data_IF_893751979973
#
_entry.id   IF_893751979973
#
_cell.length_a   1.000
_cell.length_b   1.000
_cell.length_c   1.000
_cell.angle_alpha   90.00
_cell.angle_beta   90.00
_cell.angle_gamma   90.00
#
_symmetry.space_group_name_H-M   'P 1'
#
loop_
_entity.id
_entity.type
_entity.pdbx_description
1 polymer ?
#
# COMPACT_ATOMS: atom_id res chain seq x y z
N UNK A 1 -36.61 -5.38 -6.80
CA UNK A 1 -36.15 -3.78 -6.81
C UNK A 1 -34.75 -4.04 -6.93
N UNK A 2 -34.40 -2.47 -7.88
CA UNK A 2 -33.06 -2.53 -7.97
C UNK A 2 -32.38 -2.36 -6.16
N UNK A 3 -30.98 -2.36 -6.67
CA UNK A 3 -30.00 -2.39 -5.01
C UNK A 3 -30.35 -0.90 -4.50
N UNK A 4 -30.45 0.00 -5.71
CA UNK A 4 -30.77 1.43 -5.52
C UNK A 4 -31.81 1.99 -5.39
N UNK A 5 -32.94 1.41 -5.53
CA UNK A 5 -34.34 1.55 -5.30
C UNK A 5 -34.39 1.59 -3.56
N UNK A 6 -33.41 0.31 -2.99
CA UNK A 6 -33.61 0.37 -1.76
C UNK A 6 -33.13 1.09 -1.14
N UNK A 7 -31.54 1.67 -1.69
CA UNK A 7 -30.87 2.57 -0.64
C UNK A 7 -31.76 4.41 -0.45
N UNK A 8 -32.32 4.27 -2.30
CA UNK A 8 -33.30 5.25 -2.24
C UNK A 8 -34.07 5.15 -0.71
N UNK A 9 -35.17 4.56 -1.02
CA UNK A 9 -35.92 4.08 0.77
C UNK A 9 -35.78 4.53 1.45
N UNK A 10 -34.49 4.34 1.62
CA UNK A 10 -33.81 3.70 3.18
C UNK A 10 -33.25 5.93 3.33
N UNK A 11 -32.60 6.63 2.08
CA UNK A 11 -32.66 7.85 2.17
C UNK A 11 -34.03 8.51 2.85
N UNK A 12 -35.16 8.29 2.22
CA UNK A 12 -36.65 8.55 2.72
C UNK A 12 -36.44 8.51 3.99
N UNK A 13 -36.62 7.24 4.90
CA UNK A 13 -36.46 6.46 5.94
C UNK A 13 -36.03 7.61 6.75
N UNK A 14 -34.25 7.88 6.95
CA UNK A 14 -33.78 8.41 7.60
C UNK A 14 -34.22 9.86 7.83
N UNK A 15 -34.61 10.54 6.66
CA UNK A 15 -35.18 12.06 6.47
C UNK A 15 -36.78 12.36 7.08
N UNK A 16 -37.57 11.31 7.41
CA UNK A 16 -38.55 11.15 7.97
C UNK A 16 -38.32 11.07 9.25
N UNK A 17 -37.13 10.08 9.80
CA UNK A 17 -36.94 10.26 11.53
C UNK A 17 -35.84 11.49 11.66
N UNK A 18 -35.24 11.85 10.82
CA UNK A 18 -34.27 13.62 11.51
C UNK A 18 -35.88 14.45 11.46
N UNK A 19 -36.42 14.50 10.83
CA UNK A 19 -38.06 15.47 10.93
C UNK A 19 -38.72 15.04 12.18
N UNK A 20 -38.77 13.76 13.00
CA UNK A 20 -39.11 13.40 14.22
C UNK A 20 -38.43 13.15 15.31
N UNK A 21 -37.05 13.62 15.14
CA UNK A 21 -35.79 13.92 16.04
C UNK A 21 -35.98 14.97 17.13
N UNK A 22 -35.65 14.87 18.30
CA UNK A 22 -35.53 15.85 18.81
C UNK A 22 -34.68 15.72 19.35
N UNK A 23 -33.23 14.79 20.15
CA UNK A 23 -31.99 14.08 20.42
C UNK A 23 -31.44 14.94 19.57
N UNK A 24 -30.55 16.18 19.34
CA UNK A 24 -29.52 16.55 19.50
C UNK A 24 -28.18 15.88 18.20
N UNK A 25 -28.00 14.57 19.35
CA UNK A 25 -26.61 13.72 19.03
C UNK A 25 -27.22 12.65 17.89
N UNK A 26 -28.20 12.11 18.57
CA UNK A 26 -28.52 11.11 17.04
C UNK A 26 -29.38 11.34 15.80
N UNK A 27 -29.91 12.66 15.59
CA UNK A 27 -29.87 14.18 15.15
C UNK A 27 -28.32 14.32 14.12
N UNK A 28 -27.10 14.37 14.52
CA UNK A 28 -26.17 14.44 13.88
C UNK A 28 -25.42 13.17 13.60
N UNK A 29 -25.95 12.30 13.82
CA UNK A 29 -25.16 11.06 13.51
C UNK A 29 -26.28 10.41 12.34
N UNK A 30 -27.61 10.79 12.71
CA UNK A 30 -28.46 10.62 10.86
C UNK A 30 -28.10 12.01 9.80
N UNK A 31 -27.65 13.27 10.33
CA UNK A 31 -27.19 14.03 9.21
C UNK A 31 -25.77 13.58 8.62
N UNK A 32 -25.12 13.29 9.38
CA UNK A 32 -24.24 12.54 9.06
C UNK A 32 -24.25 11.26 7.61
N UNK A 33 -24.77 10.20 8.02
CA UNK A 33 -25.28 8.77 7.42
C UNK A 33 -25.85 9.43 6.17
N UNK A 34 -26.26 10.57 5.95
CA UNK A 34 -27.38 10.69 4.80
C UNK A 34 -26.31 11.15 3.66
N UNK A 35 -25.68 11.72 3.54
CA UNK A 35 -24.57 12.06 2.30
C UNK A 35 -23.79 11.05 2.31
N UNK A 36 -23.06 9.98 3.44
CA UNK A 36 -22.59 9.10 3.00
C UNK A 36 -23.58 8.00 1.91
N UNK A 37 -24.73 8.07 2.39
CA UNK A 37 -25.66 7.12 1.32
C UNK A 37 -26.18 7.83 -0.02
N UNK A 38 -26.36 9.04 0.05
CA UNK A 38 -26.05 9.89 -1.24
C UNK A 38 -25.62 9.65 -2.39
N UNK A 39 -23.94 9.52 -1.88
CA UNK A 39 -22.95 9.41 -2.62
C UNK A 39 -22.74 8.07 -3.05
N UNK A 40 -22.98 7.11 -1.96
CA UNK A 40 -23.33 5.42 -3.10
C UNK A 40 -24.16 5.37 -3.71
N UNK A 41 -25.39 6.37 -4.25
CA UNK A 41 -26.33 6.07 -4.83
C UNK A 41 -25.78 6.62 -6.31
N UNK A 42 -25.50 7.94 -5.90
CA UNK A 42 -24.85 8.14 -7.26
C UNK A 42 -23.58 7.64 -8.24
N UNK A 43 -22.83 7.25 -7.44
CA UNK A 43 -21.88 5.71 -7.91
C UNK A 43 -22.55 4.86 -7.96
N UNK A 44 -23.50 4.01 -7.81
CA UNK A 44 -24.30 3.23 -8.35
C UNK A 44 -24.90 3.38 -9.66
N UNK A 45 -25.97 5.03 -9.54
CA UNK A 45 -26.40 5.30 -11.09
C UNK A 45 -25.37 5.59 -12.24
N UNK A 46 -24.07 6.09 -11.68
CA UNK A 46 -22.96 6.22 -12.87
C UNK A 46 -22.75 5.12 -13.66
N UNK A 47 -22.80 3.97 -12.30
CA UNK A 47 -22.48 2.67 -13.26
C UNK A 47 -23.22 1.63 -13.86
N UNK A 48 -24.60 1.87 -13.66
CA UNK A 48 -26.08 1.35 -14.57
C UNK A 48 -25.81 2.50 -15.80
N UNK A 49 -25.79 3.44 -15.98
CA UNK A 49 -25.27 4.24 -17.34
C UNK A 49 -24.49 3.76 -17.78
N UNK A 50 -23.14 3.69 -17.51
CA UNK A 50 -22.37 2.92 -18.10
C UNK A 50 -22.38 1.42 -19.01
N UNK A 51 -23.48 0.95 -18.51
CA UNK A 51 -23.46 -0.57 -19.50
C UNK A 51 -24.54 -0.29 -20.75
N UNK A 52 -25.44 1.25 -20.85
CA UNK A 52 -26.43 1.23 -21.72
C UNK A 52 -25.00 2.20 -23.07
N UNK A 53 -24.21 1.40 -23.69
CA UNK A 53 -23.67 2.76 -24.79
C UNK A 53 -22.68 2.09 -25.38
N UNK A 54 -23.27 1.18 -26.16
CA UNK A 54 -22.60 0.63 -27.50
C UNK A 54 -23.27 1.68 -29.00
N UNK A 55 -22.64 2.15 -29.48
CA UNK A 55 -22.68 2.53 -31.18
C UNK A 55 -22.44 3.74 -31.63
N UNK A 56 -21.35 4.02 -32.30
CA UNK A 56 -21.26 4.82 -33.53
C UNK A 56 -20.65 6.48 -33.72
N UNK A 57 -20.07 6.88 -34.19
CA UNK A 57 -19.68 7.35 -35.00
C UNK A 57 -19.66 8.81 -35.28
N UNK A 58 -18.67 9.87 -35.03
CA UNK A 58 -18.28 10.76 -36.37
C UNK A 58 -17.10 11.93 -35.88
N UNK A 59 -16.18 12.07 -35.90
CA UNK A 59 -15.37 12.51 -36.76
C UNK A 59 -15.69 14.40 -36.65
N UNK A 60 -14.71 15.21 -36.65
CA UNK A 60 -13.24 15.51 -36.82
C UNK A 60 -12.60 16.72 -35.90
N UNK A 61 -11.22 16.49 -35.95
CA UNK A 61 -10.07 16.98 -35.60
C UNK A 61 -9.82 18.37 -35.05
N UNK A 62 -9.04 17.99 -34.22
CA UNK A 62 -7.75 18.98 -34.07
C UNK A 62 -6.67 18.33 -33.02
N UNK A 63 -5.34 18.35 -34.29
CA UNK A 63 -4.25 17.68 -33.61
C UNK A 63 -3.66 18.10 -32.26
N UNK A 64 -2.91 17.41 -31.70
CA UNK A 64 -1.41 17.29 -30.90
C UNK A 64 -1.15 16.02 -31.01
N UNK A 65 -0.05 15.94 -31.46
CA UNK A 65 0.96 14.70 -31.41
C UNK A 65 1.05 13.42 -29.97
N UNK A 66 0.38 12.58 -29.87
CA UNK A 66 -0.03 11.86 -29.10
C UNK A 66 0.82 10.33 -29.62
N UNK A 67 1.70 9.99 -29.36
CA UNK A 67 2.37 8.95 -29.82
C UNK A 67 1.54 7.82 -29.24
N UNK A 68 0.89 7.06 -30.58
CA UNK A 68 0.10 5.69 -30.39
C UNK A 68 0.83 4.69 -29.21
N UNK A 69 0.35 4.96 -27.83
CA UNK A 69 0.58 3.75 -26.97
C UNK A 69 -0.68 3.02 -27.42
N UNK A 70 -0.68 1.84 -28.00
CA UNK A 70 -1.26 0.72 -27.76
C UNK A 70 -2.12 0.83 -26.42
N UNK A 71 -3.25 0.50 -26.59
CA UNK A 71 -4.35 -0.21 -25.29
C UNK A 71 -3.85 -1.31 -25.29
N UNK A 72 -2.40 -1.35 -24.62
CA UNK A 72 -2.29 -3.09 -24.18
C UNK A 72 -2.88 -2.57 -22.31
N UNK A 73 -4.50 -3.38 -21.98
CA UNK A 73 -4.90 -3.54 -20.73
C UNK A 73 -3.82 -4.39 -19.39
N UNK A 74 -2.58 -4.63 -20.48
CA UNK A 74 -1.71 -5.48 -19.18
C UNK A 74 -0.86 -4.23 -18.10
N UNK A 75 -1.13 -2.54 -18.72
CA UNK A 75 -0.39 -1.74 -17.62
C UNK A 75 -1.44 -1.22 -16.45
N UNK A 76 -2.67 -1.46 -17.11
CA UNK A 76 -3.33 -1.30 -15.85
C UNK A 76 -3.38 -2.30 -14.50
N UNK A 77 -3.28 -3.33 -15.14
CA UNK A 77 -2.72 -4.47 -14.03
C UNK A 77 -2.42 -4.25 -12.91
N UNK A 78 -0.88 -3.68 -13.54
CA UNK A 78 0.14 -3.99 -12.74
C UNK A 78 -0.10 -2.76 -11.17
N UNK A 79 -0.51 -1.74 -11.45
CA UNK A 79 -1.02 -0.61 -10.38
C UNK A 79 -1.88 -1.22 -9.27
N UNK A 80 -1.37 -1.01 -7.91
CA UNK A 80 -1.91 -1.46 -6.98
C UNK A 80 -1.63 -2.63 -6.62
N UNK A 81 -0.65 -3.74 -7.70
CA UNK A 81 -0.36 -4.69 -7.27
C UNK A 81 1.52 -4.53 -6.30
N UNK A 82 1.29 -5.82 -5.41
CA UNK A 82 2.21 -6.17 -4.84
C UNK A 82 3.56 -6.34 -5.12
N UNK A 83 4.87 -5.79 -5.31
CA UNK A 83 6.20 -6.25 -5.50
C UNK A 83 6.96 -6.13 -4.89
N UNK A 84 8.38 -6.91 -5.11
CA UNK A 84 9.71 -6.77 -4.19
C UNK A 84 10.68 -5.46 -5.64
N UNK A 85 10.89 -4.26 -4.60
CA UNK A 85 11.60 -3.11 -5.29
C UNK A 85 12.68 -2.84 -4.39
N UNK A 86 14.16 -2.80 -5.18
CA UNK A 86 15.22 -1.93 -4.23
C UNK A 86 15.26 -1.14 -4.23
N UNK A 87 15.95 -0.25 -2.57
CA UNK A 87 15.97 1.07 -2.35
C UNK A 87 17.16 1.21 -2.25
N UNK A 88 17.92 2.41 -3.10
CA UNK A 88 19.51 2.56 -3.37
C UNK A 88 19.98 3.26 -2.06
N UNK A 89 19.33 3.54 -0.94
CA UNK A 89 19.63 4.42 0.04
C UNK A 89 19.38 3.06 1.64
N UNK A 90 19.00 2.55 1.37
CA UNK A 90 19.23 1.01 2.15
C UNK A 90 19.99 0.11 1.79
N UNK A 91 21.14 -0.51 2.52
CA UNK A 91 22.36 -1.67 2.21
C UNK A 91 21.70 -2.79 3.20
N UNK A 92 20.39 -2.55 4.33
CA UNK A 92 20.55 -3.71 4.96
C UNK A 92 19.24 -4.83 4.54
N UNK A 93 18.80 -4.58 3.03
CA UNK A 93 17.96 -5.19 2.68
C UNK A 93 18.19 -5.20 0.90
N UNK A 94 18.34 -6.25 0.26
CA UNK A 94 18.60 -6.04 -1.45
C UNK A 94 17.41 -5.26 -1.79
N UNK A 95 16.15 -6.38 -1.58
CA UNK A 95 14.84 -5.87 -2.01
C UNK A 95 13.64 -5.46 -0.98
N UNK A 96 12.57 -4.87 -0.92
CA UNK A 96 11.86 -4.20 -0.21
C UNK A 96 10.44 -4.95 -0.64
N UNK A 97 9.45 -5.10 0.06
CA UNK A 97 8.31 -5.41 -0.40
C UNK A 97 7.48 -3.89 -0.60
N UNK A 98 6.73 -4.03 -1.77
CA UNK A 98 6.30 -2.41 -2.29
C UNK A 98 5.29 -2.57 -3.17
N UNK A 99 4.13 -1.81 -3.18
CA UNK A 99 3.37 -1.49 -3.86
C UNK A 99 3.38 -0.68 -5.41
N UNK A 100 2.81 -1.10 -6.01
CA UNK A 100 3.30 0.12 -7.36
C UNK A 100 2.23 0.77 -7.07
N UNK A 101 2.28 2.03 -7.40
CA UNK A 101 1.36 3.14 -7.36
C UNK A 101 1.26 4.21 -8.64
N UNK A 102 2.14 4.31 -9.10
CA UNK A 102 1.83 4.77 -10.45
C UNK A 102 2.98 4.41 -11.66
N UNK A 103 2.81 4.54 -12.92
CA UNK A 103 3.36 4.01 -14.32
C UNK A 103 3.57 5.22 -14.86
N UNK A 104 4.57 5.77 -14.52
CA UNK A 104 5.55 6.79 -14.82
C UNK A 104 5.76 6.90 -16.26
N UNK A 105 6.18 5.91 -16.86
CA UNK A 105 6.85 5.44 -18.20
C UNK A 105 6.90 3.72 -18.57
N UNK A 106 6.64 3.48 -19.80
CA UNK A 106 6.92 2.22 -20.39
C UNK A 106 8.03 1.39 -19.23
N UNK A 107 9.19 1.71 -19.18
CA UNK A 107 10.44 1.54 -18.58
C UNK A 107 10.24 1.56 -17.09
N UNK A 108 9.73 2.59 -16.26
CA UNK A 108 9.53 2.91 -14.52
C UNK A 108 8.73 3.20 -14.39
N UNK A 109 8.06 2.74 -12.98
CA UNK A 109 7.00 2.79 -12.35
C UNK A 109 7.59 3.60 -10.92
N UNK A 110 6.73 4.18 -10.28
CA UNK A 110 6.46 4.82 -8.56
C UNK A 110 6.11 3.64 -8.12
N UNK A 111 6.72 3.10 -6.90
CA UNK A 111 6.05 2.27 -5.65
C UNK A 111 6.58 3.04 -4.65
N UNK A 112 5.57 2.35 -3.34
CA UNK A 112 5.40 2.58 -2.18
C UNK A 112 6.22 1.62 -0.97
N UNK A 113 6.81 1.64 -0.61
CA UNK A 113 7.25 0.31 0.62
C UNK A 113 6.64 -0.05 1.71
N UNK A 114 6.07 -0.80 1.95
CA UNK A 114 5.15 -1.39 2.76
C UNK A 114 5.35 -1.57 4.33
N UNK A 115 7.00 -1.85 3.99
CA UNK A 115 8.19 -1.73 5.24
C UNK A 115 9.10 -1.11 5.44
N UNK A 116 8.14 0.31 5.84
CA UNK A 116 9.55 1.64 5.61
C UNK A 116 10.65 1.01 6.77
N UNK A 117 11.86 0.95 6.59
CA UNK A 117 12.73 1.31 7.30
C UNK A 117 14.02 1.83 7.79
N UNK A 118 13.43 2.89 6.95
CA UNK A 118 13.94 4.48 7.20
C UNK A 118 12.55 5.67 6.91
N UNK A 119 12.72 6.73 7.57
CA UNK A 119 12.01 7.43 7.28
C UNK A 119 11.66 8.19 5.75
N UNK A 120 12.45 7.84 4.88
CA UNK A 120 12.67 8.13 3.18
C UNK A 120 11.67 7.23 2.74
N UNK A 121 11.29 6.20 3.02
CA UNK A 121 10.60 5.23 2.75
C UNK A 121 9.30 5.27 3.58
N UNK A 122 8.29 5.96 3.94
CA UNK A 122 7.35 6.34 4.90
C UNK A 122 6.65 7.56 4.07
N UNK A 123 5.56 6.13 3.08
CA UNK A 123 4.81 7.19 3.00
C UNK A 123 4.08 8.73 3.42
N UNK A 124 4.62 9.60 2.67
CA UNK A 124 3.57 10.99 3.04
C UNK A 124 1.80 10.89 2.85
N UNK A 125 1.37 11.33 4.23
CA UNK A 125 -0.08 10.83 4.30
C UNK A 125 -0.82 12.56 3.51
N UNK A 126 0.03 13.34 3.64
CA UNK A 126 -0.60 14.36 3.00
C UNK A 126 -0.37 14.40 1.34
N UNK A 127 0.50 13.70 0.82
CA UNK A 127 0.62 13.21 -0.71
C UNK A 127 -0.31 12.06 -1.09
N UNK A 128 -1.09 11.26 -0.41
CA UNK A 128 -1.73 10.63 -0.57
C UNK A 128 -3.27 11.00 -0.33
N UNK A 129 -3.19 12.26 0.05
CA UNK A 129 -4.53 12.52 0.47
C UNK A 129 -4.45 13.96 -0.81
N UNK A 130 -3.33 14.22 -1.69
CA UNK A 130 -2.97 14.95 -2.84
C UNK A 130 -3.28 16.71 -1.60
N UNK A 131 -2.88 17.02 -0.64
CA UNK A 131 -2.61 17.80 0.05
C UNK A 131 -1.17 18.95 0.36
N UNK A 132 -0.44 18.03 0.09
CA UNK A 132 0.84 17.84 0.30
C UNK A 132 1.94 19.07 -0.66
N UNK A 133 2.18 19.79 -0.05
CA UNK A 133 2.68 21.15 -0.64
C UNK A 133 4.87 21.53 -0.96
N UNK A 134 4.99 19.95 0.00
CA UNK A 134 6.64 20.48 -0.34
C UNK A 134 6.97 19.42 -1.43
N UNK A 135 6.43 18.44 -2.35
CA UNK A 135 7.01 18.16 -3.60
C UNK A 135 8.21 17.26 -3.09
N UNK A 136 9.21 17.63 -4.45
CA UNK A 136 10.21 16.95 -3.23
C UNK A 136 11.32 17.08 -2.47
N UNK A 137 10.81 18.24 -1.45
CA UNK A 137 11.61 18.41 -0.23
C UNK A 137 10.95 17.77 0.75
N UNK A 138 10.03 16.96 0.80
CA UNK A 138 8.95 16.58 1.50
C UNK A 138 10.22 15.10 2.43
N UNK A 139 9.54 15.29 3.70
CA UNK A 139 10.57 14.69 4.55
C UNK A 139 10.06 13.14 4.18
N UNK A 140 8.82 12.92 3.80
CA UNK A 140 8.35 11.48 3.85
C UNK A 140 7.84 10.95 2.20
N UNK A 141 8.12 10.47 1.99
CA UNK A 141 7.50 9.19 0.67
C UNK A 141 7.07 9.94 -0.20
N UNK A 142 6.99 10.15 -1.22
CA UNK A 142 6.40 10.53 -2.29
C UNK A 142 6.31 8.98 -3.42
N UNK A 143 6.70 8.36 -2.96
CA UNK A 143 6.94 7.19 -3.71
C UNK A 143 8.66 6.62 -4.03
N UNK A 144 8.91 6.61 -4.50
CA UNK A 144 10.61 6.16 -5.15
C UNK A 144 10.16 5.45 -6.38
N UNK A 145 10.96 5.90 -7.22
CA UNK A 145 10.83 5.82 -9.01
C UNK A 145 12.08 4.12 -9.38
N UNK A 146 11.90 3.25 -9.91
CA UNK A 146 12.29 2.32 -10.00
C UNK A 146 12.22 1.69 -11.83
N UNK A 147 12.90 1.17 -11.97
CA UNK A 147 13.11 0.50 -13.30
C UNK A 147 11.95 -0.90 -12.99
N UNK A 148 11.42 -1.00 -14.29
CA UNK A 148 10.55 -2.17 -14.22
C UNK A 148 11.38 -3.75 -14.16
N UNK A 149 12.34 -3.32 -14.31
CA UNK A 149 13.66 -4.44 -15.09
C UNK A 149 14.16 -4.91 -13.55
N UNK A 150 14.40 -3.71 -12.41
CA UNK A 150 14.51 -4.03 -11.38
C UNK A 150 13.82 -4.54 -10.35
N UNK A 151 12.53 -4.63 -10.66
CA UNK A 151 11.44 -5.41 -10.16
C UNK A 151 10.86 -7.00 -9.71
N UNK A 152 10.97 -7.39 -9.14
CA UNK A 152 10.87 -9.08 -8.83
C UNK A 152 9.22 -8.98 -8.44
N UNK A 153 8.64 -9.74 -8.58
CA UNK A 153 6.82 -10.50 -8.18
C UNK A 153 7.20 -10.60 -6.59
N UNK A 154 6.42 -10.17 -6.31
CA UNK A 154 5.98 -10.29 -4.67
C UNK A 154 5.97 -11.84 -4.26
N UNK A 155 6.59 -12.21 -3.50
CA UNK A 155 6.69 -13.71 -3.12
C UNK A 155 6.11 -13.44 -1.49
N UNK A 156 5.25 -14.17 -1.55
CA UNK A 156 4.32 -14.39 -0.02
C UNK A 156 5.14 -14.87 1.06
N UNK A 157 5.62 -14.42 2.55
CA UNK A 157 6.34 -14.59 3.36
C UNK A 157 5.98 -16.22 3.84
N UNK A 158 6.84 -16.78 4.24
CA UNK A 158 6.75 -18.53 4.74
C UNK A 158 6.72 -17.62 6.13
N UNK A 159 5.17 -17.11 6.99
CA UNK A 159 5.27 -18.08 8.43
C UNK A 159 5.66 -19.15 8.98
N UNK A 160 5.65 -19.91 8.45
CA UNK A 160 6.13 -21.04 8.67
C UNK A 160 7.92 -21.45 9.10
N UNK A 161 8.44 -20.53 8.70
CA UNK A 161 9.98 -20.02 8.79
C UNK A 161 10.36 -19.58 9.96
N UNK A 162 9.32 -19.04 10.81
CA UNK A 162 9.44 -18.14 12.16
C UNK A 162 9.50 -19.42 12.80
N UNK A 163 10.90 -18.95 13.46
CA UNK A 163 11.74 -20.36 14.35
C UNK A 163 12.80 -19.85 15.11
N UNK A 164 12.86 -19.99 16.08
CA UNK A 164 13.60 -19.36 17.24
C UNK A 164 15.27 -19.30 16.63
N UNK A 165 15.58 -18.02 16.97
CA UNK A 165 16.60 -17.82 16.35
C UNK A 165 16.90 -16.88 14.93
N UNK A 166 15.82 -16.64 14.21
CA UNK A 166 15.53 -16.47 12.84
C UNK A 166 15.23 -15.40 13.08
N UNK A 167 15.85 -14.49 11.51
CA UNK A 167 15.69 -13.35 11.33
C UNK A 167 14.40 -13.23 10.58
N UNK A 168 13.61 -11.73 11.25
CA UNK A 168 13.04 -10.80 10.90
C UNK A 168 12.97 -9.59 10.96
N UNK A 169 12.14 -8.96 9.98
CA UNK A 169 11.51 -7.86 9.99
C UNK A 169 10.69 -7.59 11.10
N UNK A 170 10.69 -6.79 12.02
CA UNK A 170 9.88 -6.62 13.14
C UNK A 170 9.24 -4.79 13.24
N UNK A 171 7.99 -3.94 13.44
CA UNK A 171 8.16 -2.93 13.71
C UNK A 171 8.65 -2.73 14.92
N UNK A 172 9.24 -1.02 14.79
CA UNK A 172 10.15 -1.29 15.93
C UNK A 172 9.33 0.24 17.04
N UNK A 173 9.94 0.71 17.84
CA UNK A 173 9.18 2.05 18.95
C UNK A 173 9.03 3.35 17.61
N UNK A 174 9.49 3.59 16.94
CA UNK A 174 9.66 4.73 16.00
C UNK A 174 8.96 4.30 14.62
N UNK A 175 7.94 3.63 14.64
CA UNK A 175 6.69 3.31 13.22
C UNK A 175 7.75 2.42 12.37
N UNK A 176 9.25 2.44 12.79
CA UNK A 176 10.45 2.18 11.35
C UNK A 176 9.80 0.42 11.56
N UNK A 177 10.36 -0.39 10.22
CA UNK A 177 10.73 -1.58 10.35
C UNK A 177 12.02 -1.58 10.84
N UNK A 178 12.23 -2.90 11.63
CA UNK A 178 14.32 -3.04 12.20
C UNK A 178 14.28 -4.70 11.89
N UNK A 179 15.21 -4.85 11.63
CA UNK A 179 15.66 -6.05 11.52
C UNK A 179 16.29 -6.85 12.91
N UNK A 180 15.77 -8.36 13.38
CA UNK A 180 15.46 -8.66 14.87
C UNK A 180 15.31 -10.26 14.52
N UNK A 181 16.49 -10.63 15.60
CA UNK A 181 16.61 -11.90 15.79
C UNK A 181 15.48 -12.68 16.51
N UNK A 182 14.79 -13.46 16.31
CA UNK A 182 13.74 -13.72 17.34
C UNK A 182 14.45 -14.77 18.64
N UNK A 183 14.30 -14.04 19.66
CA UNK A 183 14.28 -14.73 21.26
C UNK A 183 13.51 -15.68 21.73
N UNK A 184 12.21 -15.96 21.71
CA UNK A 184 11.39 -16.81 22.11
C UNK A 184 10.50 -16.49 21.26
N UNK A 185 9.75 -17.93 20.98
CA UNK A 185 8.29 -17.83 20.67
C UNK A 185 7.36 -18.58 21.88
N UNK A 186 6.38 -17.77 22.10
CA UNK A 186 5.13 -18.13 23.14
C UNK A 186 4.00 -18.06 22.28
N UNK A 187 3.12 -19.31 22.07
CA UNK A 187 2.24 -19.37 20.60
C UNK A 187 2.46 -18.45 19.44
N UNK A 188 1.08 -17.53 19.57
CA UNK A 188 1.26 -16.44 18.50
C UNK A 188 2.12 -15.22 19.20
N UNK A 189 2.91 -14.88 20.37
CA UNK A 189 3.17 -14.18 20.67
C UNK A 189 4.88 -14.22 20.16
N UNK A 190 5.44 -13.33 19.75
CA UNK A 190 7.12 -13.50 19.17
C UNK A 190 8.05 -12.66 19.98
N UNK A 191 8.85 -12.87 20.99
CA UNK A 191 10.35 -11.75 20.80
C UNK A 191 11.10 -11.85 20.10
N UNK A 192 11.45 -10.98 19.59
CA UNK A 192 12.38 -10.13 18.77
C UNK A 192 13.23 -9.27 19.36
N UNK A 193 14.85 -9.92 18.97
CA UNK A 193 15.59 -9.26 19.98
C UNK A 193 16.40 -8.17 18.85
N UNK A 194 15.92 -6.74 18.70
CA UNK A 194 16.41 -6.04 17.77
C UNK A 194 18.66 -5.93 17.08
N UNK A 195 18.53 -6.20 16.09
CA UNK A 195 19.93 -6.20 15.78
C UNK A 195 20.66 -4.85 16.36
N UNK A 196 20.27 -3.64 15.52
CA UNK A 196 20.94 -2.40 15.50
C UNK A 196 20.99 -2.01 16.96
N UNK A 197 19.84 -2.02 17.88
CA UNK A 197 19.66 -1.52 19.38
C UNK A 197 19.89 -2.14 20.59
N UNK A 198 20.09 -3.58 20.05
CA UNK A 198 20.10 -4.88 20.68
C UNK A 198 18.94 -4.84 21.87
N UNK A 199 17.63 -4.05 21.80
CA UNK A 199 16.49 -4.01 22.46
C UNK A 199 15.33 -5.25 21.79
N UNK A 200 14.78 -5.41 23.07
CA UNK A 200 13.92 -7.05 22.62
C UNK A 200 12.38 -6.02 22.50
N UNK A 201 11.99 -6.78 21.33
CA UNK A 201 10.53 -6.21 21.44
C UNK A 201 9.25 -7.19 21.57
N UNK A 202 8.22 -7.45 21.37
CA UNK A 202 7.24 -8.51 21.21
C UNK A 202 6.07 -8.20 20.34
N UNK A 203 5.71 -9.17 19.62
CA UNK A 203 4.94 -8.97 18.49
C UNK A 203 4.31 -9.94 18.11
N UNK A 204 3.21 -9.95 17.37
CA UNK A 204 2.60 -11.52 16.80
C UNK A 204 2.84 -11.89 15.73
N UNK A 205 3.25 -13.19 15.62
CA UNK A 205 3.50 -14.25 14.48
C UNK A 205 3.16 -13.63 13.29
N UNK A 206 2.12 -12.89 12.85
CA UNK A 206 1.49 -12.30 11.60
C UNK A 206 1.78 -11.07 11.63
N UNK A 207 2.00 -9.94 13.05
CA UNK A 207 2.65 -8.90 12.49
C UNK A 207 4.37 -9.02 11.57
N UNK A 208 4.96 -9.80 11.73
CA UNK A 208 6.65 -10.16 11.31
C UNK A 208 6.87 -10.39 9.97
N UNK A 209 7.55 -10.11 9.20
CA UNK A 209 8.45 -10.30 7.92
C UNK A 209 9.16 -11.45 7.86
N UNK A 210 9.78 -12.90 8.05
CA UNK A 210 10.40 -13.70 7.67
C UNK A 210 11.53 -13.21 6.77
N UNK A 211 13.01 -12.94 7.08
CA UNK A 211 13.74 -12.79 5.85
C UNK A 211 14.51 -13.76 5.70
N UNK A 212 14.18 -15.23 5.89
CA UNK A 212 15.19 -16.24 5.31
C UNK A 212 16.07 -16.52 5.97
N UNK A 213 17.04 -17.47 5.79
CA UNK A 213 17.89 -17.20 6.00
C UNK A 213 19.27 -16.37 5.50
N UNK A 214 19.72 -15.30 5.98
CA UNK A 214 20.34 -14.39 5.42
C UNK A 214 22.34 -14.99 5.57
N UNK A 215 22.01 -15.61 4.59
CA UNK A 215 23.83 -16.20 4.37
C UNK A 215 24.53 -15.15 4.70
N UNK A 216 25.03 -14.87 6.11
CA UNK A 216 26.36 -14.05 6.10
C UNK A 216 27.26 -14.93 5.28
N UNK A 217 27.92 -14.64 4.26
CA UNK A 217 28.94 -14.36 3.44
C UNK A 217 30.05 -13.85 3.93
N UNK A 218 30.71 -14.64 5.63
CA UNK A 218 31.75 -13.95 5.83
C UNK A 218 33.14 -14.55 5.00
N UNK A 219 33.64 -12.94 5.12
CA UNK A 219 34.34 -12.93 3.75
C UNK A 219 35.58 -13.76 4.87
N UNK A 220 35.64 -14.95 4.71
CA UNK A 220 37.34 -15.70 4.94
C UNK A 220 38.30 -15.21 3.87
N UNK A 221 39.00 -14.40 3.95
CA UNK A 221 40.16 -13.70 3.03
C UNK A 221 41.04 -14.87 3.56
N UNK A 222 41.47 -15.71 3.49
CA UNK A 222 42.35 -16.94 3.44
C UNK A 222 43.84 -16.35 3.56
N UNK A 223 44.49 -15.11 4.77
CA UNK A 223 45.43 -15.20 4.68
C UNK A 223 46.61 -16.46 4.49
N UNK A 224 46.68 -16.48 3.26
CA UNK A 224 47.72 -17.62 2.79
C UNK A 224 48.99 -17.45 3.17
N UNK A 225 49.71 -17.82 4.23
CA UNK A 225 50.97 -17.64 4.72
C UNK A 225 51.40 -18.29 3.88
N UNK A 226 52.96 -18.11 3.05
CA UNK A 226 54.02 -18.54 2.19
C UNK A 226 55.25 -17.84 1.77
#
# INVERSE_FOLDING_TARGET
MSEIEDLKNQIIQIDTLLAEEKDDVARRDLEQTKPDLLELVELMEEDEESQEGTSENAKEEKEAVEERIEDDNSTDTLLGSRCMAPFDSDRSLPLHTAIIMDIESSSRVRVLFSHPTCPAMKPCSHFLASTCRYNENCRFSHGYSVELERIEDYQEPDFMSIVEQGLVLVKGSSELWEIGRISAIDGQNVAVKLLKSGSEVSSKRKDLVPLGEIEEKEKKTNRGKS
#
